data_IF_893688084705
#
_entry.id   IF_893688084705
#
_cell.length_a   1.000
_cell.length_b   1.000
_cell.length_c   1.000
_cell.angle_alpha   90.00
_cell.angle_beta   90.00
_cell.angle_gamma   90.00
#
_symmetry.space_group_name_H-M   'P 1'
#
loop_
_entity.id
_entity.type
_entity.pdbx_description
1 polymer ?
#
# COMPACT_ATOMS: atom_id res chain seq x y z
N UNK A 1 26.70 -36.34 23.95
CA UNK A 1 25.96 -35.38 23.64
C UNK A 1 26.31 -34.91 22.36
N UNK A 2 25.27 -35.31 21.77
CA UNK A 2 24.97 -35.08 20.23
C UNK A 2 24.48 -33.51 19.95
N UNK A 3 24.86 -32.89 19.05
CA UNK A 3 24.33 -31.59 18.89
C UNK A 3 23.35 -32.02 17.77
N UNK A 4 22.35 -32.00 18.30
CA UNK A 4 20.67 -31.65 17.30
C UNK A 4 21.25 -30.09 16.49
N UNK A 5 21.98 -30.05 15.99
CA UNK A 5 21.33 -28.54 14.90
C UNK A 5 20.79 -29.69 13.59
N UNK A 6 19.39 -29.77 13.93
CA UNK A 6 18.59 -30.11 13.18
C UNK A 6 18.96 -29.58 11.28
N UNK A 7 19.63 -30.73 10.56
CA UNK A 7 19.91 -30.32 9.13
C UNK A 7 18.52 -30.76 8.80
N UNK A 8 18.25 -29.12 7.91
CA UNK A 8 17.26 -29.12 7.35
C UNK A 8 17.72 -30.04 5.82
N UNK A 9 17.18 -31.18 6.19
CA UNK A 9 17.81 -31.87 4.77
C UNK A 9 16.91 -31.59 3.33
N UNK A 10 17.98 -30.97 2.80
CA UNK A 10 17.26 -30.21 1.52
C UNK A 10 18.68 -29.90 0.67
N UNK A 11 19.08 -29.43 -0.99
CA UNK A 11 19.34 -28.26 -1.77
C UNK A 11 19.40 -26.98 -1.06
N UNK A 12 20.61 -26.41 -1.33
CA UNK A 12 20.17 -25.06 -0.65
C UNK A 12 20.41 -24.17 -2.67
N UNK A 13 19.18 -23.06 -2.60
CA UNK A 13 19.09 -22.51 -3.44
C UNK A 13 19.72 -20.87 -3.59
N UNK A 14 20.33 -20.33 -4.24
CA UNK A 14 20.65 -18.35 -4.16
C UNK A 14 19.50 -18.04 -4.82
N UNK A 15 19.25 -16.82 -5.05
CA UNK A 15 18.34 -15.72 -5.76
C UNK A 15 19.16 -14.66 -5.99
N UNK A 16 19.27 -14.39 -6.95
CA UNK A 16 19.26 -12.58 -7.30
C UNK A 16 18.27 -11.77 -7.76
N UNK A 17 18.13 -10.92 -6.93
CA UNK A 17 17.12 -9.73 -7.32
C UNK A 17 17.42 -8.70 -7.98
N UNK A 18 16.74 -8.77 -9.13
CA UNK A 18 17.10 -7.36 -10.12
C UNK A 18 15.83 -6.59 -10.16
N UNK A 19 16.34 -5.13 -9.57
CA UNK A 19 15.71 -4.35 -9.67
C UNK A 19 15.37 -3.04 -10.41
N UNK A 20 14.28 -2.92 -11.43
CA UNK A 20 14.47 -1.98 -12.09
C UNK A 20 14.89 -0.43 -12.19
N UNK A 21 15.18 0.04 -13.01
CA UNK A 21 15.38 1.55 -12.71
C UNK A 21 14.21 2.47 -12.44
N UNK A 22 12.99 1.97 -12.78
CA UNK A 22 11.84 2.68 -12.68
C UNK A 22 10.93 1.89 -11.34
N UNK A 23 11.41 1.25 -10.13
CA UNK A 23 10.70 0.53 -9.69
C UNK A 23 10.48 1.87 -8.68
N UNK A 24 8.98 2.00 -8.49
CA UNK A 24 8.53 2.61 -7.11
C UNK A 24 8.12 2.28 -6.22
N UNK A 25 7.70 2.52 -5.03
CA UNK A 25 7.17 2.40 -3.75
C UNK A 25 6.07 3.22 -4.42
N UNK A 26 4.44 2.11 -4.20
CA UNK A 26 3.31 2.84 -3.91
C UNK A 26 2.28 2.89 -2.53
N UNK A 27 1.98 4.17 -2.44
CA UNK A 27 0.95 4.22 -1.18
C UNK A 27 -0.35 3.36 -2.21
N UNK A 28 -0.78 2.43 -1.24
CA UNK A 28 -1.53 2.37 -1.60
C UNK A 28 -3.10 1.71 -0.41
N UNK A 29 -3.93 2.15 -0.94
CA UNK A 29 -5.16 2.85 0.15
C UNK A 29 -6.08 1.21 -0.15
N UNK A 30 -6.29 0.81 -1.02
CA UNK A 30 -6.95 -0.39 -1.32
C UNK A 30 -6.62 -1.14 -2.75
N UNK A 31 -7.68 -2.35 -3.06
CA UNK A 31 -7.72 -3.12 -4.54
C UNK A 31 -8.88 -3.39 -5.15
N UNK A 32 -9.27 -2.95 -6.45
CA UNK A 32 -10.17 -3.36 -7.29
C UNK A 32 -10.20 -4.43 -8.19
N UNK A 33 -10.57 -5.71 -8.41
CA UNK A 33 -10.49 -6.14 -9.09
C UNK A 33 -11.76 -7.57 -8.80
N UNK A 34 -11.01 -8.87 -8.91
CA UNK A 34 -12.17 -10.21 -9.28
C UNK A 34 -11.02 -11.28 -10.03
N UNK A 35 -12.17 -12.14 -9.99
CA UNK A 35 -11.84 -13.64 -10.44
C UNK A 35 -12.39 -13.12 -12.19
N UNK A 36 -11.24 -13.80 -12.52
CA UNK A 36 -11.64 -13.80 -14.20
C UNK A 36 -11.85 -14.58 -14.82
N UNK A 37 -12.61 -15.06 -15.76
CA UNK A 37 -13.10 -15.98 -17.03
C UNK A 37 -12.06 -17.65 -16.93
N UNK A 38 -10.61 -17.02 -16.71
CA UNK A 38 -9.23 -17.85 -17.10
C UNK A 38 -9.45 -18.63 -15.88
N UNK A 39 -9.84 -18.32 -14.59
CA UNK A 39 -9.43 -18.78 -13.22
C UNK A 39 -8.77 -17.87 -12.37
N UNK A 40 -8.16 -16.78 -13.29
CA UNK A 40 -7.33 -16.18 -12.66
C UNK A 40 -7.32 -14.74 -11.00
N UNK A 41 -7.07 -14.39 -10.49
CA UNK A 41 -7.45 -13.41 -9.64
C UNK A 41 -6.71 -12.05 -10.05
N UNK A 42 -7.70 -10.98 -10.76
CA UNK A 42 -7.47 -9.78 -11.26
C UNK A 42 -7.04 -9.03 -10.17
N UNK A 43 -6.16 -8.03 -9.34
CA UNK A 43 -6.20 -7.27 -8.49
C UNK A 43 -5.04 -5.57 -9.01
N UNK A 44 -6.04 -4.76 -9.13
CA UNK A 44 -5.72 -3.25 -9.08
C UNK A 44 -5.73 -2.58 -7.92
N UNK A 45 -4.42 -2.48 -7.36
CA UNK A 45 -4.03 -1.24 -6.75
C UNK A 45 -4.13 0.08 -6.45
N UNK A 46 -5.19 0.80 -6.06
CA UNK A 46 -5.05 1.94 -5.67
C UNK A 46 -4.43 3.15 -4.92
N UNK A 47 -3.99 4.20 -4.76
CA UNK A 47 -4.37 5.26 -3.87
C UNK A 47 -5.71 5.91 -4.02
N UNK A 48 -6.07 6.57 -3.34
CA UNK A 48 -7.24 7.46 -3.13
C UNK A 48 -6.77 8.85 -2.72
N UNK A 49 -7.42 9.73 -2.89
CA UNK A 49 -7.64 11.16 -2.40
C UNK A 49 -8.71 11.84 -2.78
N UNK A 50 -8.82 13.09 -2.42
CA UNK A 50 -10.00 14.01 -2.44
C UNK A 50 -9.64 14.36 -4.14
N UNK A 51 -10.71 14.37 -4.44
CA UNK A 51 -10.28 15.37 -5.58
C UNK A 51 -10.44 16.70 -5.73
N UNK A 52 -9.23 17.11 -6.78
CA UNK A 52 -9.11 18.79 -6.77
C UNK A 52 -9.67 19.15 -7.62
N UNK A 53 -10.53 20.50 -8.09
CA UNK A 53 -10.72 20.96 -8.87
C UNK A 53 -10.21 20.99 -10.23
N UNK A 54 -11.53 21.12 -11.14
CA UNK A 54 -10.67 20.80 -12.72
C UNK A 54 -10.71 22.22 -12.76
N UNK A 55 -11.41 22.80 -12.38
CA UNK A 55 -11.34 24.46 -12.79
C UNK A 55 -11.62 25.48 -11.76
N UNK A 56 -10.44 26.52 -10.99
CA UNK A 56 -11.03 28.03 -10.05
C UNK A 56 -11.16 28.68 -10.72
N UNK A 57 -11.59 29.58 -10.46
CA UNK A 57 -12.15 31.30 -11.13
C UNK A 57 -12.25 31.83 -10.03
N UNK A 58 -11.23 32.95 -9.96
CA UNK A 58 -10.86 33.55 -8.87
C UNK A 58 -10.58 35.42 -9.40
N UNK A 59 -10.98 36.32 -8.58
CA UNK A 59 -10.69 37.65 -8.50
C UNK A 59 -9.57 38.13 -8.83
N UNK A 60 -9.82 38.80 -9.89
CA UNK A 60 -7.78 39.51 -10.07
C UNK A 60 -8.46 40.66 -9.59
N UNK A 61 -7.40 41.59 -8.21
CA UNK A 61 -7.94 42.70 -7.96
C UNK A 61 -7.54 44.07 -8.68
N UNK A 62 -7.79 45.02 -8.30
CA UNK A 62 -7.17 46.30 -9.35
C UNK A 62 -5.50 46.29 -9.34
N UNK A 63 -5.00 46.19 -8.20
CA UNK A 63 -3.50 46.26 -7.90
C UNK A 63 -2.66 44.48 -8.63
N UNK A 64 -4.04 43.99 -9.14
CA UNK A 64 -3.20 42.58 -10.00
C UNK A 64 -3.17 41.18 -9.05
N UNK A 65 -3.26 41.25 -7.95
CA UNK A 65 -3.48 40.54 -6.89
C UNK A 65 -4.81 39.60 -7.31
N UNK A 66 -4.02 38.31 -6.52
CA UNK A 66 -5.38 36.87 -6.55
C UNK A 66 -5.96 37.38 -5.43
N UNK A 67 -7.64 37.69 -5.70
CA UNK A 67 -8.88 37.84 -5.01
C UNK A 67 -9.39 36.61 -4.43
N UNK A 68 -10.79 36.66 -4.10
CA UNK A 68 -11.71 35.90 -3.35
C UNK A 68 -12.06 34.53 -4.44
N UNK A 69 -12.39 33.58 -3.76
CA UNK A 69 -12.52 32.33 -4.59
C UNK A 69 -13.83 32.46 -5.13
N UNK A 70 -14.12 32.54 -6.26
CA UNK A 70 -15.98 32.31 -6.90
C UNK A 70 -16.15 31.48 -7.33
N UNK A 71 -15.84 30.75 -8.15
CA UNK A 71 -16.34 29.46 -8.09
C UNK A 71 -15.31 28.52 -8.20
N UNK A 72 -15.88 27.04 -8.01
CA UNK A 72 -14.99 25.56 -7.97
C UNK A 72 -15.68 24.49 -8.75
N UNK A 73 -15.40 23.98 -9.61
CA UNK A 73 -15.87 22.83 -10.56
C UNK A 73 -15.29 21.76 -9.70
N UNK A 74 -15.81 20.83 -9.42
CA UNK A 74 -15.15 19.31 -9.00
C UNK A 74 -16.43 18.22 -10.09
N UNK A 75 -15.61 17.39 -10.37
CA UNK A 75 -16.63 16.54 -11.60
C UNK A 75 -17.05 15.24 -10.73
N UNK A 76 -16.11 14.90 -9.46
CA UNK A 76 -16.21 14.31 -8.51
C UNK A 76 -15.58 14.27 -7.09
N UNK A 77 -16.02 13.71 -6.17
CA UNK A 77 -15.80 14.08 -4.66
C UNK A 77 -14.13 13.53 -4.35
N UNK A 78 -14.28 12.16 -5.00
CA UNK A 78 -13.29 11.19 -4.70
C UNK A 78 -12.42 10.98 -6.18
N UNK A 79 -11.30 10.48 -5.64
CA UNK A 79 -10.10 10.03 -7.02
C UNK A 79 -9.52 8.80 -6.47
N UNK A 80 -9.79 7.64 -7.50
CA UNK A 80 -8.89 6.82 -7.09
C UNK A 80 -7.91 6.68 -8.28
N UNK A 81 -6.39 6.27 -8.27
CA UNK A 81 -5.22 7.04 -9.01
C UNK A 81 -4.86 4.70 -9.19
N UNK A 82 -5.13 4.43 -9.97
CA UNK A 82 -4.63 2.78 -10.25
C UNK A 82 -3.38 2.89 -10.52
N UNK A 83 -2.48 2.19 -9.73
CA UNK A 83 -0.84 2.19 -9.85
C UNK A 83 0.00 1.16 -9.81
N UNK A 84 -0.75 0.04 -9.96
CA UNK A 84 -0.17 -1.32 -10.31
C UNK A 84 -1.55 -2.74 -10.59
N UNK A 85 -1.35 -3.18 -11.74
CA UNK A 85 -2.53 -4.27 -11.67
C UNK A 85 -1.86 -5.25 -11.82
N UNK A 86 -1.34 -6.60 -10.31
CA UNK A 86 -1.39 -7.87 -10.39
C UNK A 86 -2.47 -8.78 -10.79
N UNK A 87 -1.47 -10.00 -11.32
CA UNK A 87 -2.37 -11.18 -11.65
C UNK A 87 -1.39 -12.40 -11.01
N UNK A 88 -2.78 -12.95 -10.31
CA UNK A 88 -2.44 -14.34 -9.27
C UNK A 88 -3.19 -15.75 -10.11
N UNK A 89 -2.68 -16.99 -10.50
CA UNK A 89 -3.22 -18.03 -10.00
C UNK A 89 -3.74 -18.49 -8.60
N UNK A 90 -4.80 -19.36 -8.18
CA UNK A 90 -5.19 -19.83 -6.91
C UNK A 90 -3.67 -19.95 -5.96
N UNK A 91 -2.97 -20.57 -5.92
CA UNK A 91 -1.53 -21.23 -5.27
C UNK A 91 -0.79 -19.45 -4.50
N UNK A 92 -0.24 -18.78 -5.69
CA UNK A 92 0.04 -17.69 -5.63
C UNK A 92 -0.56 -16.63 -4.74
N UNK A 93 -1.98 -16.85 -5.34
CA UNK A 93 -2.68 -15.50 -4.38
C UNK A 93 -2.88 -15.96 -2.76
N UNK A 94 -3.01 -17.14 -3.03
CA UNK A 94 -2.91 -18.13 -1.02
C UNK A 94 -1.71 -17.70 -0.64
N UNK A 95 -0.22 -17.80 -1.11
CA UNK A 95 0.96 -17.35 -0.45
C UNK A 95 1.01 -16.17 -0.47
N UNK A 96 0.69 -15.47 -0.92
CA UNK A 96 0.56 -13.75 -1.31
C UNK A 96 -0.02 -13.25 0.55
N UNK A 97 -1.48 -14.39 0.43
CA UNK A 97 -2.20 -13.71 1.56
C UNK A 97 -1.53 -13.79 3.02
N UNK A 98 -0.80 -15.10 2.74
CA UNK A 98 -0.42 -15.85 4.24
C UNK A 98 0.42 -15.10 4.58
N UNK A 99 1.58 -14.76 3.51
CA UNK A 99 2.33 -13.57 3.90
C UNK A 99 2.72 -12.31 4.64
N UNK A 100 1.19 -12.24 3.78
CA UNK A 100 1.07 -10.26 4.42
C UNK A 100 0.22 -10.57 5.88
N UNK A 101 -0.93 -11.26 5.73
CA UNK A 101 -0.80 -11.72 7.26
C UNK A 101 0.00 -12.27 8.25
N UNK A 102 1.15 -12.61 7.94
CA UNK A 102 2.50 -12.65 8.68
C UNK A 102 2.92 -11.29 9.15
N UNK A 103 2.90 -10.67 8.31
CA UNK A 103 3.44 -9.27 8.10
C UNK A 103 2.20 -8.77 9.13
N UNK A 104 0.95 -8.23 9.15
CA UNK A 104 0.52 -7.58 9.71
C UNK A 104 0.05 -7.94 11.04
N UNK A 105 0.56 -9.48 11.44
CA UNK A 105 0.81 -9.92 12.67
C UNK A 105 2.30 -9.14 13.48
N UNK A 106 3.23 -8.83 12.93
CA UNK A 106 4.70 -8.99 12.93
C UNK A 106 4.18 -6.97 13.30
N UNK A 107 3.53 -6.69 12.93
CA UNK A 107 2.98 -5.03 12.99
C UNK A 107 2.40 -4.87 14.57
N UNK A 108 1.44 -6.14 14.36
CA UNK A 108 0.74 -5.85 15.89
C UNK A 108 1.70 -5.92 17.20
N UNK A 109 2.16 -6.98 16.81
CA UNK A 109 2.87 -7.20 17.89
C UNK A 109 3.98 -6.02 17.96
N UNK A 110 4.33 -5.09 17.02
CA UNK A 110 5.66 -4.25 17.32
C UNK A 110 4.52 -3.20 17.91
N UNK A 111 3.26 -2.93 17.47
CA UNK A 111 2.49 -2.01 18.36
C UNK A 111 1.93 -1.94 20.16
N UNK A 112 2.19 -3.27 20.12
CA UNK A 112 1.55 -3.82 21.71
C UNK A 112 2.94 -3.32 22.67
N UNK A 113 4.05 -3.62 22.10
CA UNK A 113 5.41 -3.82 22.74
C UNK A 113 6.30 -2.37 22.74
N UNK A 114 5.62 -1.20 21.80
CA UNK A 114 5.56 0.13 21.96
C UNK A 114 4.87 1.05 22.92
N UNK A 115 3.56 0.43 23.20
CA UNK A 115 2.63 0.78 24.13
C UNK A 115 2.89 0.12 25.31
N UNK A 116 3.76 -0.75 25.65
CA UNK A 116 3.88 -1.34 27.23
C UNK A 116 5.37 -0.49 27.32
N UNK A 117 6.10 -0.23 26.72
CA UNK A 117 7.27 0.74 26.76
C UNK A 117 6.35 2.10 27.59
N UNK A 118 6.32 2.57 26.31
CA UNK A 118 5.39 3.93 26.76
C UNK A 118 4.61 4.11 28.05
N UNK A 119 4.01 3.08 28.60
CA UNK A 119 3.07 2.95 29.79
C UNK A 119 4.08 2.86 31.20
N UNK A 120 5.00 2.51 30.72
CA UNK A 120 6.97 1.97 31.89
C UNK A 120 7.21 3.62 31.82
N UNK A 121 7.20 4.24 31.07
CA UNK A 121 7.95 5.35 31.04
C UNK A 121 7.04 6.53 32.02
N UNK A 122 5.58 6.51 31.66
CA UNK A 122 4.90 7.65 32.68
C UNK A 122 4.49 7.15 34.02
N UNK A 123 5.32 6.03 34.49
CA UNK A 123 5.07 5.61 35.73
C UNK A 123 6.35 5.86 36.59
N UNK A 124 7.37 6.51 35.59
CA UNK A 124 8.82 7.14 36.79
C UNK A 124 8.49 8.46 36.49
#
# INVERSE_FOLDING_TARGET
MKNEKDQLKGETASFKYIFPSDLKELHVNGAFGGVALDGTIRMSLYSERQAIPNAERRLINPDKTLGDKKEEEKKYEYVRIVQASLVFNDKTATSFINWLDGRIKDLEQLKEQITKITAKKGEK
#
